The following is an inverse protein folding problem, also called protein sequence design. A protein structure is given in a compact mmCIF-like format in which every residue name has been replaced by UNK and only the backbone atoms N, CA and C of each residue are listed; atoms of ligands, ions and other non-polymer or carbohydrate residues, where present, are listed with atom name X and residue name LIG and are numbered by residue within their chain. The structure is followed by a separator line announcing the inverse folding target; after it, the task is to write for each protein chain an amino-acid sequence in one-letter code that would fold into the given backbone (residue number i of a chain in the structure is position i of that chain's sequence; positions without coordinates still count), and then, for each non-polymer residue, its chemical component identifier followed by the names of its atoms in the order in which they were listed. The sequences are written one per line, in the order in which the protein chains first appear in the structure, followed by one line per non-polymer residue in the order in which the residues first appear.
data_IF_867257992977
#
_entry.id   IF_867257992977
#
_cell.length_a   1.000
_cell.length_b   1.000
_cell.length_c   1.000
_cell.angle_alpha   90.00
_cell.angle_beta   90.00
_cell.angle_gamma   90.00
#
_symmetry.space_group_name_H-M   'P 1'
#
loop_
_entity.id
_entity.type
_entity.pdbx_description
1 polymer ?
#
# COMPACT_ATOMS: atom_id res chain seq x y z
N UNK A 1 11.09 -16.33 -8.42
CA UNK A 1 11.05 -15.83 -7.25
C UNK A 1 11.09 -16.03 -6.05
N UNK A 2 11.08 -15.57 -4.85
CA UNK A 2 11.27 -15.60 -3.47
C UNK A 2 10.45 -15.28 -3.17
N UNK A 3 9.57 -15.74 -2.13
CA UNK A 3 7.97 -15.15 -1.48
C UNK A 3 7.34 -15.69 0.03
N UNK A 4 7.11 -14.77 0.74
CA UNK A 4 6.24 -14.97 1.96
C UNK A 4 4.79 -15.13 1.84
N UNK A 5 4.44 -16.75 1.79
CA UNK A 5 3.07 -17.00 1.36
C UNK A 5 2.52 -17.29 2.18
N UNK A 6 0.77 -17.24 2.68
CA UNK A 6 0.19 -17.92 3.15
C UNK A 6 -0.41 -19.47 2.58
N UNK A 7 0.07 -20.65 3.08
CA UNK A 7 0.09 -21.95 2.25
C UNK A 7 -0.70 -22.60 2.64
N UNK A 8 -0.85 -22.76 4.15
CA UNK A 8 -1.99 -22.99 5.03
C UNK A 8 -3.15 -22.36 5.92
N UNK A 9 -4.13 -23.06 6.00
CA UNK A 9 -5.48 -22.64 6.82
C UNK A 9 -4.46 -22.42 8.12
N UNK A 10 -3.69 -22.27 8.70
CA UNK A 10 -3.44 -22.19 10.25
C UNK A 10 -2.15 -21.17 10.45
N UNK A 11 -2.20 -20.23 11.85
CA UNK A 11 -0.87 -19.28 11.89
C UNK A 11 0.13 -19.81 11.22
N UNK A 12 0.96 -18.90 10.35
CA UNK A 12 2.28 -18.66 9.98
C UNK A 12 2.24 -18.24 8.79
N UNK A 13 3.20 -18.01 8.08
CA UNK A 13 3.82 -18.12 6.54
C UNK A 13 4.95 -19.07 6.47
N UNK A 14 5.12 -19.18 5.43
CA UNK A 14 6.19 -20.03 4.28
C UNK A 14 7.17 -18.92 3.48
N UNK A 15 8.11 -19.47 3.42
CA UNK A 15 9.19 -18.66 2.72
C UNK A 15 9.11 -19.56 1.07
N UNK A 16 9.01 -19.34 0.27
CA UNK A 16 8.42 -20.39 -0.77
C UNK A 16 9.40 -19.99 -2.31
N UNK A 17 9.53 -20.85 -3.31
CA UNK A 17 9.59 -20.44 -4.67
C UNK A 17 8.04 -20.22 -5.22
N UNK A 18 8.07 -19.15 -5.70
CA UNK A 18 7.07 -18.89 -6.34
C UNK A 18 6.93 -18.04 -8.06
N UNK A 19 6.22 -18.09 -8.82
CA UNK A 19 6.44 -17.97 -10.54
C UNK A 19 6.38 -16.28 -10.27
N UNK A 20 7.47 -15.52 -11.16
CA UNK A 20 6.81 -14.08 -10.76
C UNK A 20 5.88 -13.84 -11.73
N UNK A 21 4.81 -13.05 -11.47
CA UNK A 21 3.76 -12.80 -11.72
C UNK A 21 3.68 -12.45 -12.85
N UNK A 22 2.83 -12.57 -14.32
CA UNK A 22 2.09 -11.84 -15.45
C UNK A 22 1.14 -10.74 -15.60
N UNK A 23 1.95 -9.67 -16.07
CA UNK A 23 0.83 -8.27 -16.10
C UNK A 23 0.25 -8.37 -16.45
N UNK A 24 -0.67 -7.52 -17.07
CA UNK A 24 -2.19 -6.94 -17.53
C UNK A 24 -1.56 -5.99 -18.43
N UNK A 25 -2.72 -5.87 -19.38
CA UNK A 25 -2.27 -4.67 -20.19
C UNK A 25 -2.20 -3.00 -19.74
N UNK A 26 -2.86 -3.04 -18.34
CA UNK A 26 -2.41 -2.17 -17.80
C UNK A 26 -2.28 -1.97 -16.50
N UNK A 27 -1.00 -3.36 -16.44
CA UNK A 27 -0.04 -3.30 -14.96
C UNK A 27 1.52 -3.21 -14.98
N UNK A 28 1.93 -2.66 -14.00
CA UNK A 28 3.31 -2.98 -13.96
C UNK A 28 4.08 -4.04 -13.47
N UNK A 29 5.12 -4.71 -13.85
CA UNK A 29 5.68 -5.43 -12.81
C UNK A 29 7.08 -4.63 -12.32
N UNK A 30 7.00 -4.78 -10.56
CA UNK A 30 7.54 -4.23 -9.76
C UNK A 30 8.40 -5.06 -9.50
N UNK A 31 9.95 -4.83 -9.60
CA UNK A 31 11.06 -5.62 -8.74
C UNK A 31 11.01 -4.71 -7.36
N UNK A 32 10.20 -5.73 -6.49
CA UNK A 32 10.23 -5.30 -5.21
C UNK A 32 11.79 -4.76 -4.18
N UNK A 33 12.03 -3.60 -3.88
CA UNK A 33 12.95 -3.10 -3.15
C UNK A 33 12.90 -3.48 -1.53
N UNK A 34 11.49 -2.58 -1.51
CA UNK A 34 11.24 -2.82 0.33
C UNK A 34 10.02 -3.32 0.47
N UNK A 35 9.68 -3.69 1.41
CA UNK A 35 8.36 -3.96 1.77
C UNK A 35 8.41 -3.76 3.31
N UNK A 36 7.21 -3.21 3.66
CA UNK A 36 6.93 -2.73 5.21
C UNK A 36 5.61 -4.07 5.76
N UNK A 37 5.78 -3.88 7.33
CA UNK A 37 4.42 -4.76 7.53
C UNK A 37 3.49 -4.01 8.08
N UNK A 38 2.15 -3.94 7.68
CA UNK A 38 0.91 -3.51 8.54
C UNK A 38 0.35 -4.40 9.43
N UNK A 39 -0.06 -3.58 10.67
CA UNK A 39 -1.03 -4.34 11.13
C UNK A 39 -1.76 -4.91 10.93
N UNK A 40 -2.45 -4.74 9.63
CA UNK A 40 -3.64 -5.82 9.13
C UNK A 40 -2.60 -7.05 8.47
N UNK A 41 -1.40 -7.00 8.55
CA UNK A 41 -0.97 -8.31 8.07
C UNK A 41 -1.07 -9.20 9.41
N UNK A 42 -1.14 -9.09 10.49
CA UNK A 42 -0.70 -9.95 11.53
C UNK A 42 -2.55 -10.84 11.61
N UNK A 43 -3.44 -10.44 11.27
CA UNK A 43 -4.01 -11.03 11.11
C UNK A 43 -4.28 -11.97 10.24
N UNK A 44 -3.32 -12.05 9.05
CA UNK A 44 -3.13 -12.73 8.09
C UNK A 44 -2.56 -13.65 8.31
N UNK A 45 -1.41 -13.21 8.92
CA UNK A 45 -0.63 -14.20 9.67
C UNK A 45 -0.55 -15.18 10.50
N UNK A 46 -2.26 -14.87 11.24
CA UNK A 46 -2.62 -15.44 12.82
C UNK A 46 -3.39 -16.17 11.55
N UNK A 47 -4.15 -16.32 10.60
CA UNK A 47 -5.07 -16.97 10.31
C UNK A 47 -6.40 -17.00 10.53
N UNK A 48 -6.81 -15.40 11.13
CA UNK A 48 -8.14 -15.36 11.65
C UNK A 48 -9.23 -15.18 11.44
N UNK A 49 -10.40 -15.76 11.85
CA UNK A 49 -11.74 -15.70 10.82
C UNK A 49 -11.99 -14.49 10.11
N UNK A 50 -11.45 -13.10 9.89
CA UNK A 50 -11.59 -12.21 8.85
C UNK A 50 -10.98 -12.79 7.99
N UNK A 51 -10.00 -13.30 8.23
CA UNK A 51 -8.52 -13.67 6.94
C UNK A 51 -9.17 -15.37 6.07
N UNK A 52 -9.63 -15.84 6.98
CA UNK A 52 -10.10 -17.28 6.36
C UNK A 52 -11.30 -16.90 5.72
N UNK A 53 -12.05 -15.95 5.70
CA UNK A 53 -13.43 -15.55 4.77
C UNK A 53 -12.93 -14.67 4.00
N UNK A 54 -11.35 -14.01 3.77
CA UNK A 54 -11.20 -13.01 2.31
C UNK A 54 -10.40 -13.94 1.64
N UNK A 55 -9.51 -14.56 2.26
CA UNK A 55 -8.13 -14.63 1.67
C UNK A 55 -7.85 -16.17 1.05
N UNK A 56 -8.10 -16.47 -0.77
CA UNK A 56 -8.00 -18.17 -1.13
C UNK A 56 -6.45 -18.57 -0.21
N UNK A 57 -6.21 -19.64 -0.38
CA UNK A 57 -4.76 -20.18 0.02
C UNK A 57 -4.21 -21.04 -1.37
N UNK A 58 -3.27 -20.85 -1.99
CA UNK A 58 -1.90 -20.02 -1.34
C UNK A 58 -2.16 -18.59 -1.79
N UNK A 59 -1.67 -17.88 -1.03
CA UNK A 59 -1.56 -16.14 -1.18
C UNK A 59 -0.77 -15.73 -0.63
N UNK A 60 0.27 -14.74 -1.79
CA UNK A 60 1.27 -13.82 -0.92
C UNK A 60 0.14 -12.60 -0.86
N UNK A 61 1.02 -11.93 0.55
CA UNK A 61 0.27 -11.05 1.23
C UNK A 61 1.00 -9.62 1.87
N UNK A 62 1.25 -8.59 2.40
CA UNK A 62 2.04 -7.47 1.77
C UNK A 62 1.46 -6.31 1.46
N UNK A 63 1.59 -5.24 1.36
CA UNK A 63 0.29 -4.38 0.51
C UNK A 63 1.09 -2.57 0.73
N UNK A 64 2.34 -2.69 1.67
CA UNK A 64 3.01 -1.33 1.56
C UNK A 64 4.49 -1.79 0.90
N UNK A 65 4.80 -1.04 -0.40
CA UNK A 65 5.60 -1.72 -1.23
C UNK A 65 6.29 -0.38 -1.77
N UNK A 66 7.11 -0.40 -2.23
CA UNK A 66 8.27 0.11 -3.05
C UNK A 66 9.55 -0.81 -3.82
N UNK A 67 9.39 -0.25 -5.00
CA UNK A 67 10.65 -0.78 -6.31
C UNK A 67 10.69 -0.26 -7.47
N UNK A 68 11.29 -1.01 -8.38
CA UNK A 68 11.62 -0.52 -9.89
C UNK A 68 11.09 -1.13 -10.84
N UNK A 69 10.96 -0.39 -11.42
CA UNK A 69 9.33 -0.87 -12.78
C UNK A 69 10.30 -1.64 -13.65
N UNK A 70 9.95 -2.71 -13.94
CA UNK A 70 10.94 -3.64 -14.81
C UNK A 70 9.99 -3.89 -16.26
N UNK A 71 8.93 -4.36 -16.14
CA UNK A 71 7.93 -4.27 -17.46
C UNK A 71 6.77 -3.71 -17.24
N UNK A 72 6.20 -3.29 -18.53
CA UNK A 72 5.21 -2.39 -18.34
C UNK A 72 3.85 -2.61 -19.33
N UNK A 73 3.05 -2.88 -18.88
CA UNK A 73 1.53 -3.34 -19.79
C UNK A 73 1.24 -1.76 -21.36
N UNK A 74 1.10 -2.34 -21.93
CA UNK A 74 1.18 -2.11 -23.26
C UNK A 74 0.26 -0.83 -23.23
N UNK A 75 -1.32 -0.82 -21.92
CA UNK A 75 -2.17 0.05 -22.05
C UNK A 75 -1.40 1.00 -20.92
N UNK A 76 -0.51 0.25 -19.61
CA UNK A 76 0.02 1.35 -18.62
C UNK A 76 0.58 2.33 -19.40
N UNK A 77 0.65 3.83 -18.76
CA UNK A 77 1.01 4.84 -19.67
C UNK A 77 2.09 5.49 -18.48
N UNK A 78 2.73 6.59 -18.73
CA UNK A 78 3.56 7.28 -17.60
C UNK A 78 4.81 6.99 -16.96
N UNK A 79 4.87 5.93 -17.22
CA UNK A 79 6.17 5.18 -16.34
C UNK A 79 7.72 4.34 -17.88
N UNK A 80 8.52 4.70 -16.93
CA UNK A 80 9.66 4.29 -18.01
C UNK A 80 10.25 2.80 -16.80
N UNK A 81 10.87 1.86 -18.09
CA UNK A 81 11.52 0.64 -17.18
C UNK A 81 12.71 1.08 -16.14
N UNK A 82 12.86 0.79 -14.84
CA UNK A 82 13.95 1.69 -14.15
C UNK A 82 13.47 2.90 -13.29
N UNK A 83 12.21 3.57 -13.70
CA UNK A 83 11.65 4.43 -13.10
C UNK A 83 11.07 3.83 -11.46
N UNK A 84 11.78 4.37 -10.13
CA UNK A 84 10.99 4.02 -8.94
C UNK A 84 10.33 4.14 -8.22
N UNK A 85 9.11 3.41 -7.74
CA UNK A 85 7.61 4.08 -7.50
C UNK A 85 7.10 3.67 -6.22
N UNK A 86 6.41 4.06 -5.76
CA UNK A 86 6.09 3.70 -4.46
C UNK A 86 4.07 3.32 -4.67
N UNK A 87 3.71 2.09 -4.16
CA UNK A 87 2.50 1.58 -4.26
C UNK A 87 1.91 2.03 -3.12
N UNK A 88 0.55 2.64 -3.90
CA UNK A 88 -1.02 2.59 -3.41
C UNK A 88 -1.68 1.37 -3.56
N UNK A 89 -2.16 0.85 -2.48
CA UNK A 89 -2.93 -0.66 -1.77
C UNK A 89 -4.13 -0.38 -2.01
N UNK A 90 -4.26 0.61 -2.25
CA UNK A 90 -6.50 1.06 -2.62
C UNK A 90 -6.60 0.54 -4.36
N UNK A 91 -6.47 -0.85 -5.15
CA UNK A 91 -7.47 -0.89 -6.53
C UNK A 91 -8.49 -0.52 -6.75
N UNK A 92 -8.68 0.81 -6.99
CA UNK A 92 -10.37 1.28 -7.40
C UNK A 92 -10.44 1.00 -9.13
N UNK A 93 -12.06 0.84 -8.99
CA UNK A 93 -12.65 0.26 -9.78
C UNK A 93 -12.71 1.94 -11.09
N UNK A 94 -12.54 3.02 -10.98
CA UNK A 94 -12.46 4.05 -11.52
C UNK A 94 -13.99 4.34 -12.25
N UNK A 95 -14.97 3.09 -12.08
CA UNK A 95 -16.44 3.67 -12.59
C UNK A 95 -17.79 3.98 -11.69
N UNK A 96 -17.64 3.30 -10.24
CA UNK A 96 -18.62 3.47 -9.58
C UNK A 96 -18.82 4.82 -9.38
N UNK A 97 -19.82 5.57 -8.56
CA UNK A 97 -20.57 6.60 -8.40
C UNK A 97 -19.30 7.30 -7.53
N UNK A 98 -18.37 6.78 -6.33
CA UNK A 98 -17.57 7.42 -5.52
C UNK A 98 -16.29 7.94 -6.23
N UNK A 99 -15.92 6.52 -7.35
CA UNK A 99 -15.13 7.27 -8.48
C UNK A 99 -15.09 8.48 -9.18
N UNK A 100 -16.29 8.20 -9.52
CA UNK A 100 -16.53 9.31 -10.33
C UNK A 100 -16.53 10.86 -9.63
N UNK A 101 -17.29 10.68 -8.56
CA UNK A 101 -17.07 11.90 -7.63
C UNK A 101 -15.10 12.24 -6.77
N UNK A 102 -14.68 11.64 -7.31
CA UNK A 102 -13.33 12.21 -6.93
C UNK A 102 -13.13 10.95 -5.59
N UNK A 103 -13.97 10.06 -4.75
CA UNK A 103 -14.13 9.78 -3.19
C UNK A 103 -13.73 8.06 -3.71
N UNK A 104 -12.19 7.99 -4.62
CA UNK A 104 -11.68 6.71 -5.05
C UNK A 104 -11.03 5.91 -3.51
N UNK A 105 -11.30 5.99 -2.83
CA UNK A 105 -11.07 5.43 -1.36
C UNK A 105 -12.23 5.13 -0.79
N UNK A 106 -13.17 5.18 -0.75
CA UNK A 106 -14.52 4.59 -0.86
C UNK A 106 -15.02 3.94 -2.26
N UNK A 107 -14.38 3.29 -2.98
CA UNK A 107 -14.58 2.73 -4.34
C UNK A 107 -15.52 1.82 -3.93
N UNK A 108 -16.99 1.87 -4.41
CA UNK A 108 -17.59 -0.05 -3.93
C UNK A 108 -16.98 -1.15 -4.54
N UNK A 109 -16.19 -0.98 -5.55
CA UNK A 109 -15.54 -2.19 -5.81
C UNK A 109 -13.97 -2.26 -5.65
N UNK A 110 -13.70 -2.06 -4.30
CA UNK A 110 -12.44 -1.51 -3.66
C UNK A 110 -12.21 -3.14 -3.91
N UNK A 111 -10.43 -3.21 -4.02
CA UNK A 111 -9.90 -3.89 -3.74
C UNK A 111 -8.33 -4.01 -3.29
N UNK A 112 -7.72 -4.46 -2.53
CA UNK A 112 -6.61 -4.16 -1.54
C UNK A 112 -5.78 -5.20 -2.07
N UNK A 113 -4.34 -4.64 -2.40
CA UNK A 113 -3.56 -4.98 -2.88
C UNK A 113 -2.94 -5.90 -1.62
N UNK A 114 -2.50 -7.54 -1.58
CA UNK A 114 -2.05 -7.91 -0.39
C UNK A 114 -3.00 -8.88 0.62
N UNK A 115 -4.50 -8.19 -0.19
CA UNK A 115 -5.56 -8.81 0.99
C UNK A 115 -6.62 -9.23 -0.37
N UNK A 116 -6.99 -8.42 -1.16
CA UNK A 116 -7.76 -9.16 -2.31
C UNK A 116 -7.25 -9.76 -3.04
N UNK A 117 -6.09 -9.31 -3.40
CA UNK A 117 -5.18 -9.36 -4.82
C UNK A 117 -4.06 -10.21 -4.19
N UNK A 118 -3.13 -10.86 -5.04
CA UNK A 118 -1.59 -10.87 -4.57
C UNK A 118 -0.95 -9.65 -4.38
N UNK A 119 -0.31 -9.88 -2.78
CA UNK A 119 0.38 -8.60 -2.38
C UNK A 119 2.36 -8.88 -2.96
N UNK A 120 2.61 -7.99 -2.07
CA UNK A 120 4.11 -7.82 -2.21
C UNK A 120 5.19 -8.44 -1.12
N UNK A 121 4.91 -8.88 -0.52
CA UNK A 121 5.73 -9.80 0.15
C UNK A 121 7.01 -10.93 -0.75
N UNK A 122 7.13 -10.53 -1.72
CA UNK A 122 7.86 -11.38 -2.59
C UNK A 122 9.10 -10.74 -3.30
N UNK A 123 9.70 -10.96 -4.27
CA UNK A 123 10.73 -10.49 -5.18
C UNK A 123 10.41 -9.52 -6.00
N UNK A 124 9.29 -9.74 -6.77
CA UNK A 124 8.57 -9.24 -7.72
C UNK A 124 6.59 -8.89 -7.57
N UNK A 125 5.84 -7.98 -7.78
CA UNK A 125 4.58 -7.87 -7.44
C UNK A 125 4.09 -7.36 -9.12
N UNK A 126 3.20 -7.45 -9.38
CA UNK A 126 2.03 -7.04 -11.03
C UNK A 126 0.96 -6.03 -10.30
N UNK A 127 1.38 -4.80 -10.18
CA UNK A 127 0.24 -4.00 -9.65
C UNK A 127 0.06 -3.16 -11.18
N UNK A 128 -1.67 -2.55 -10.99
CA UNK A 128 -2.32 -1.46 -11.76
C UNK A 128 -1.56 -0.47 -11.83
N UNK A 129 -0.84 0.25 -12.87
CA UNK A 129 -0.49 1.15 -12.99
C UNK A 129 -0.76 2.70 -12.22
N UNK A 130 -1.73 2.57 -12.49
CA UNK A 130 -2.89 3.91 -11.10
C UNK A 130 -2.57 3.79 -10.04
N UNK A 131 -1.99 2.26 -9.00
CA UNK A 131 -1.50 2.55 -8.02
C UNK A 131 -0.36 2.74 -7.87
N UNK A 132 0.51 3.12 -8.89
CA UNK A 132 1.58 3.15 -9.04
C UNK A 132 2.09 4.88 -8.81
N UNK A 133 3.00 5.46 -7.56
CA UNK A 133 3.59 6.77 -7.39
C UNK A 133 4.76 6.65 -8.03
N UNK A 134 5.47 7.51 -9.24
CA UNK A 134 6.71 7.71 -9.23
C UNK A 134 7.38 8.76 -9.14
N UNK A 135 8.54 8.11 -7.95
CA UNK A 135 9.09 9.57 -7.37
C UNK A 135 10.29 10.03 -8.55
N UNK A 136 10.89 10.97 -8.01
CA UNK A 136 11.49 12.40 -9.42
C UNK A 136 13.09 11.63 -8.54
N UNK A 137 13.40 11.38 -7.68
CA UNK A 137 15.08 10.69 -7.23
C UNK A 137 14.92 9.90 -6.86
N UNK A 138 16.12 9.35 -5.91
CA UNK A 138 16.52 8.11 -5.13
C UNK A 138 16.25 8.76 -3.54
N UNK A 139 15.81 9.85 -3.48
CA UNK A 139 16.06 10.11 -1.90
C UNK A 139 15.11 9.20 -1.08
N UNK A 140 14.19 8.77 -1.88
CA UNK A 140 13.09 7.86 -1.32
C UNK A 140 13.22 6.33 -0.75
N UNK A 141 14.07 6.09 -1.90
CA UNK A 141 14.21 4.68 -1.54
C UNK A 141 14.13 4.09 -0.32
N UNK A 142 15.00 4.12 0.53
CA UNK A 142 14.88 3.60 1.83
C UNK A 142 13.98 3.26 2.37
N UNK A 143 12.93 4.61 2.38
CA UNK A 143 11.65 5.29 2.68
C UNK A 143 10.01 4.75 1.96
N UNK A 144 10.32 4.31 0.67
CA UNK A 144 9.47 4.22 0.07
C UNK A 144 8.35 3.94 0.42
N UNK A 145 8.36 2.11 0.91
CA UNK A 145 7.66 1.16 1.04
C UNK A 145 6.53 1.88 2.15
N UNK A 146 6.86 3.02 2.96
CA UNK A 146 5.82 3.57 4.03
C UNK A 146 5.13 4.65 4.00
N UNK A 147 5.08 5.11 2.46
CA UNK A 147 4.28 6.00 1.40
C UNK A 147 2.88 5.68 1.67
N UNK A 148 2.62 4.54 1.13
CA UNK A 148 1.59 4.05 1.64
C UNK A 148 0.77 4.38 2.82
N UNK A 149 1.07 4.07 4.30
CA UNK A 149 0.46 4.32 5.39
C UNK A 149 0.63 5.87 5.76
N UNK A 150 2.00 6.63 5.00
CA UNK A 150 1.66 7.90 5.33
C UNK A 150 0.82 8.58 4.80
N UNK A 151 0.53 8.47 3.19
CA UNK A 151 -1.10 8.63 2.61
C UNK A 151 -2.25 8.86 3.14
N UNK A 152 -2.23 7.31 3.81
CA UNK A 152 -3.41 7.50 4.63
C UNK A 152 -3.38 8.25 6.40
N UNK A 153 -2.14 8.40 6.28
CA UNK A 153 -1.96 9.59 7.80
C UNK A 153 -2.05 11.33 7.32
N UNK A 154 -1.50 11.46 5.85
CA UNK A 154 -2.04 12.84 5.02
C UNK A 154 -3.76 12.88 5.07
N UNK A 155 -4.28 11.98 4.63
CA UNK A 155 -5.45 12.23 3.94
C UNK A 155 -6.34 12.47 5.72
N UNK A 156 -6.02 11.65 6.80
CA UNK A 156 -6.76 11.88 7.97
C UNK A 156 -6.43 12.97 8.59
N UNK A 157 -5.39 13.25 8.41
CA UNK A 157 -4.75 14.56 9.14
C UNK A 157 -5.01 15.79 8.88
N UNK A 158 -5.40 15.85 7.22
CA UNK A 158 -5.89 17.02 6.70
C UNK A 158 -7.72 17.01 6.48
N UNK A 159 -7.96 16.34 6.86
CA UNK A 159 -9.57 16.03 6.38
C UNK A 159 -10.08 17.39 6.89
N UNK A 160 -9.97 17.97 8.16
CA UNK A 160 -9.95 19.32 8.16
C UNK A 160 -8.97 20.44 7.95
N UNK A 161 -9.43 21.84 8.45
CA UNK A 161 -8.18 22.27 8.10
C UNK A 161 -8.23 22.36 10.28
N UNK A 162 -6.71 22.53 9.92
CA UNK A 162 -6.04 22.44 11.19
C UNK A 162 -4.73 23.90 11.25
N UNK A 163 -5.07 24.55 10.37
CA UNK A 163 -3.95 26.00 10.65
C UNK A 163 -4.45 26.34 12.04
N UNK A 164 -3.63 27.07 12.59
CA UNK A 164 -3.51 27.59 14.03
C UNK A 164 -4.61 27.19 15.32
N UNK A 165 -4.89 25.77 14.85
CA UNK A 165 -5.68 24.85 15.93
C UNK A 165 -5.02 23.85 16.51
N UNK A 166 -5.14 23.49 17.98
CA UNK A 166 -4.97 22.35 18.64
C UNK A 166 -5.26 21.31 18.26
N UNK A 167 -4.43 20.30 17.83
CA UNK A 167 -4.20 18.82 17.81
C UNK A 167 -4.26 17.69 18.52
N UNK A 168 -4.80 17.09 18.94
CA UNK A 168 -4.79 15.92 19.85
C UNK A 168 -4.67 14.77 19.02
N UNK A 169 -3.58 13.98 18.86
CA UNK A 169 -2.98 12.25 18.45
C UNK A 169 -3.09 11.00 19.40
N UNK A 170 -4.51 10.36 19.53
CA UNK A 170 -4.52 9.26 20.17
C UNK A 170 -3.89 8.16 19.52
N UNK A 171 -2.82 7.84 20.04
CA UNK A 171 -1.99 6.53 19.49
C UNK A 171 -0.68 6.69 19.11
N UNK A 172 0.50 6.50 19.59
CA UNK A 172 1.53 6.75 19.13
C UNK A 172 2.16 5.69 17.96
N UNK A 173 1.50 4.39 17.18
CA UNK A 173 2.04 4.17 16.69
C UNK A 173 2.49 4.70 15.15
N UNK A 174 2.61 3.61 13.93
CA UNK A 174 3.32 4.65 12.97
C UNK A 174 2.13 5.45 12.72
N UNK A 175 0.90 5.41 12.44
CA UNK A 175 0.00 6.23 11.93
C UNK A 175 -0.09 7.59 12.79
N UNK A 176 -0.17 7.60 14.16
CA UNK A 176 -0.19 8.55 14.77
C UNK A 176 1.42 9.45 15.17
N UNK A 177 2.82 8.73 14.73
CA UNK A 177 3.72 9.65 14.32
C UNK A 177 3.64 9.98 13.32
N UNK A 178 3.17 9.77 11.72
CA UNK A 178 3.01 10.34 10.75
C UNK A 178 1.82 11.70 11.09
N UNK A 179 0.87 11.66 11.55
CA UNK A 179 0.26 12.39 11.83
C UNK A 179 0.21 13.93 12.72
N UNK A 180 0.97 13.30 14.03
CA UNK A 180 1.92 14.31 14.41
C UNK A 180 2.68 15.15 13.75
N UNK A 181 3.41 14.56 13.15
CA UNK A 181 4.66 15.21 11.53
C UNK A 181 3.75 15.98 10.77
N UNK A 182 2.78 15.62 10.45
CA UNK A 182 1.86 16.13 9.49
C UNK A 182 0.94 17.73 10.30
N UNK A 183 0.67 17.15 11.10
CA UNK A 183 -0.32 18.11 11.63
C UNK A 183 0.68 19.76 12.23
N UNK A 184 1.98 18.73 12.20
CA UNK A 184 2.98 19.90 13.04
C UNK A 184 3.46 20.99 11.84
N UNK A 185 3.95 19.94 10.62
CA UNK A 185 4.46 20.94 9.36
C UNK A 185 2.94 21.87 8.42
N UNK A 186 1.69 21.34 8.69
CA UNK A 186 0.51 22.05 7.88
C UNK A 186 0.20 23.13 9.29
N UNK A 187 0.87 23.66 10.00
CA UNK A 187 0.25 25.04 10.92
C UNK A 187 -0.40 24.93 11.99
N UNK A 188 -0.47 23.74 12.40
CA UNK A 188 -1.14 23.04 14.03
C UNK A 188 -0.40 23.94 14.98
N UNK A 189 -1.10 25.21 15.97
CA UNK A 189 -0.65 25.76 16.83
C UNK A 189 -0.37 24.81 17.92
N UNK A 190 -0.85 23.84 18.21
CA UNK A 190 -0.55 23.09 19.14
C UNK A 190 -0.74 21.52 19.08
N UNK A 191 0.33 20.89 18.88
CA UNK A 191 0.14 19.07 18.30
C UNK A 191 0.48 18.63 20.15
N UNK A 192 -0.76 17.52 20.67
CA UNK A 192 -0.51 16.77 21.44
C UNK A 192 -0.32 14.93 21.50
N UNK A 193 0.33 14.13 21.75
CA UNK A 193 0.23 12.85 21.16
C UNK A 193 0.09 12.04 22.60
N UNK A 194 -0.45 11.32 22.77
CA UNK A 194 -0.89 10.28 23.77
C UNK A 194 -0.58 8.74 23.75
#
# INVERSE_FOLDING_TARGET
MKAICKTKAAPGAEYIDAEVPQIKSDELLIKIHAASICGSDLPIYAYTSWSAKRMPIPFIFGHELCGEVVEIGDKAKGFNKGDFVSVESHIFCGLCYQCRNDQRHVCSNLKILGIDTQGGFAEYAAIPARCAWKHSDDSCKDIGSIMEPLGNAVFATLSEDIVGKSVLVSGCGPQGLFATQIAKACGAAKVISL
#
